data_IF_445439335538
#
_entry.id   IF_445439335538
#
_cell.length_a   1.000
_cell.length_b   1.000
_cell.length_c   1.000
_cell.angle_alpha   90.00
_cell.angle_beta   90.00
_cell.angle_gamma   90.00
#
_symmetry.space_group_name_H-M   'P 1'
#
loop_
_entity.id
_entity.type
_entity.pdbx_description
1 polymer ?
#
# COMPACT_ATOMS: atom_id res chain seq x y z
N UNK A 1 10.86 -22.96 2.32
CA UNK A 1 10.22 -22.11 1.67
C UNK A 1 9.66 -21.23 1.78
N UNK A 2 9.88 -19.74 1.52
CA UNK A 2 9.88 -18.73 2.28
C UNK A 2 8.30 -18.20 2.70
N UNK A 3 8.01 -18.41 4.10
CA UNK A 3 6.16 -18.10 4.38
C UNK A 3 6.05 -17.21 4.65
N UNK A 4 6.80 -15.95 4.70
CA UNK A 4 6.91 -14.82 4.62
C UNK A 4 6.35 -13.78 3.34
N UNK A 5 5.90 -14.54 2.00
CA UNK A 5 5.36 -13.99 0.70
C UNK A 5 3.73 -13.81 1.70
N UNK A 6 3.77 -14.96 1.90
CA UNK A 6 1.62 -15.77 1.79
C UNK A 6 0.99 -14.57 2.03
N UNK A 7 1.42 -13.85 3.56
CA UNK A 7 0.48 -12.50 3.86
C UNK A 7 0.50 -11.10 3.17
N UNK A 8 1.63 -11.45 1.55
CA UNK A 8 1.00 -9.89 0.97
C UNK A 8 0.32 -10.19 0.16
N UNK A 9 -0.04 -12.07 -0.59
CA UNK A 9 -0.98 -12.16 -1.51
C UNK A 9 -2.31 -12.29 -1.29
N UNK A 10 -2.42 -12.90 0.56
CA UNK A 10 -3.66 -12.91 0.77
C UNK A 10 -4.34 -11.52 0.70
N UNK A 11 -3.47 -10.29 1.30
CA UNK A 11 -4.37 -8.66 0.68
C UNK A 11 -4.02 -8.58 -0.24
N UNK A 12 -4.08 -8.84 -1.20
CA UNK A 12 -3.85 -8.73 -2.95
C UNK A 12 -5.27 -8.20 -3.37
N UNK A 13 -5.62 -7.77 -4.28
CA UNK A 13 -7.08 -6.84 -4.59
C UNK A 13 -6.97 -6.74 -6.09
N UNK A 14 -7.65 -7.11 -6.78
CA UNK A 14 -7.47 -6.94 -8.43
C UNK A 14 -8.40 -5.48 -8.45
N UNK A 15 -8.09 -4.59 -9.58
CA UNK A 15 -8.96 -3.35 -10.25
C UNK A 15 -9.77 -3.66 -10.92
N UNK A 16 -10.37 -2.74 -12.03
CA UNK A 16 -11.16 -3.02 -12.44
C UNK A 16 -10.79 -3.51 -14.24
N UNK A 17 -9.71 -3.30 -14.14
CA UNK A 17 -9.00 -4.23 -15.44
C UNK A 17 -8.00 -5.39 -15.11
N UNK A 18 -8.15 -5.88 -14.11
CA UNK A 18 -7.31 -6.64 -13.39
C UNK A 18 -6.25 -6.69 -13.19
N UNK A 19 -5.64 -5.32 -12.45
CA UNK A 19 -4.48 -4.57 -11.97
C UNK A 19 -4.53 -5.17 -11.12
N UNK A 20 -3.25 -5.52 -10.18
CA UNK A 20 -2.88 -5.82 -8.81
C UNK A 20 -3.18 -4.46 -8.00
N UNK A 21 -3.40 -4.41 -6.93
CA UNK A 21 -3.35 -3.48 -5.45
C UNK A 21 -3.32 -4.19 -4.32
N UNK A 22 -2.75 -2.75 -3.47
CA UNK A 22 -2.54 -3.45 -2.08
C UNK A 22 -3.90 -2.23 -1.42
N UNK A 23 -4.03 -2.59 -0.75
CA UNK A 23 -4.64 -1.53 0.12
C UNK A 23 -3.53 -0.98 1.44
N UNK A 24 -3.16 0.23 1.79
CA UNK A 24 -1.87 0.47 2.39
C UNK A 24 -2.75 0.21 3.79
N UNK A 25 -3.75 0.27 4.52
CA UNK A 25 -4.48 -0.04 5.42
C UNK A 25 -4.22 -1.64 5.89
N UNK A 26 -4.20 -2.37 4.86
CA UNK A 26 -3.82 -3.79 5.17
C UNK A 26 -2.52 -4.09 5.15
N UNK A 27 -2.17 -3.30 4.64
CA UNK A 27 -0.32 -3.54 4.80
C UNK A 27 0.24 -3.42 5.93
N UNK A 28 -0.35 -1.67 6.57
CA UNK A 28 -0.09 -1.25 8.01
C UNK A 28 0.76 -2.88 8.73
N UNK A 29 -0.32 -3.56 9.47
CA UNK A 29 -0.43 -4.16 10.53
C UNK A 29 0.59 -5.89 9.89
N UNK A 30 0.48 -5.64 8.64
CA UNK A 30 1.32 -7.00 7.99
C UNK A 30 2.80 -6.45 7.89
N UNK A 31 3.56 -5.26 8.13
CA UNK A 31 4.71 -4.67 8.26
C UNK A 31 4.94 -4.57 9.89
N UNK A 32 4.21 -4.55 10.97
CA UNK A 32 3.29 -4.58 12.15
C UNK A 32 3.71 -2.98 12.46
N UNK A 33 3.11 -2.56 12.31
CA UNK A 33 2.99 -0.67 12.10
C UNK A 33 1.34 -1.21 12.73
N UNK A 34 1.23 -0.82 14.06
CA UNK A 34 0.26 -1.17 14.93
C UNK A 34 -0.42 0.47 14.95
N UNK A 35 0.34 1.35 14.57
CA UNK A 35 0.01 2.96 14.52
C UNK A 35 -0.20 3.84 13.14
N UNK A 36 -1.18 4.08 12.62
CA UNK A 36 -1.18 4.75 11.49
C UNK A 36 -0.81 5.39 10.86
N UNK A 37 -0.33 6.80 12.24
CA UNK A 37 0.08 7.50 11.88
C UNK A 37 1.40 7.59 11.27
N UNK A 38 2.40 6.06 11.99
CA UNK A 38 4.25 5.97 11.72
C UNK A 38 3.90 5.33 10.56
N UNK A 39 2.23 4.91 9.80
CA UNK A 39 2.87 4.53 8.57
C UNK A 39 2.48 4.95 7.67
N UNK A 40 1.91 6.69 8.04
CA UNK A 40 1.90 7.58 6.96
C UNK A 40 2.75 8.36 6.62
N UNK A 41 4.13 7.94 7.24
CA UNK A 41 5.21 8.71 7.31
C UNK A 41 5.78 7.72 6.35
N UNK A 42 5.86 6.15 6.15
CA UNK A 42 6.26 5.56 5.34
C UNK A 42 5.72 5.88 3.97
N UNK A 43 4.31 5.70 3.94
CA UNK A 43 3.92 6.35 2.60
C UNK A 43 4.18 7.58 1.35
N UNK A 44 4.16 8.82 2.53
CA UNK A 44 4.74 9.57 2.24
C UNK A 44 6.32 9.70 1.81
N UNK A 45 7.24 8.82 2.32
CA UNK A 45 8.51 8.57 1.48
C UNK A 45 8.68 7.99 0.42
N UNK A 46 7.23 6.87 0.69
CA UNK A 46 7.37 5.62 -1.03
C UNK A 46 7.16 6.65 -1.97
N UNK A 47 5.87 7.86 -1.75
CA UNK A 47 5.44 8.56 -3.00
C UNK A 47 6.90 9.57 -3.71
N UNK A 48 7.33 10.16 -2.07
CA UNK A 48 8.62 10.90 -2.80
C UNK A 48 9.58 9.97 -3.78
N UNK A 49 9.80 8.56 -3.27
CA UNK A 49 10.47 7.42 -4.24
C UNK A 49 10.38 7.13 -5.13
N UNK A 50 8.59 7.29 -5.91
CA UNK A 50 7.82 7.58 -6.95
C UNK A 50 8.64 8.34 -7.63
N UNK A 51 8.33 9.67 -7.40
CA UNK A 51 8.55 10.87 -8.01
C UNK A 51 9.73 10.86 -8.03
N UNK A 52 10.83 10.82 -7.06
CA UNK A 52 12.73 10.80 -7.75
C UNK A 52 12.78 9.75 -8.60
N UNK A 53 12.09 8.66 -9.01
CA UNK A 53 12.06 7.51 -10.10
C UNK A 53 11.15 8.15 -11.50
N UNK A 54 11.33 9.25 -11.55
CA UNK A 54 10.13 10.27 -12.67
C UNK A 54 9.21 9.46 -12.88
N UNK A 55 8.27 8.77 -11.62
CA UNK A 55 6.89 8.10 -12.13
C UNK A 55 5.91 9.81 -11.57
N UNK A 56 4.69 9.35 -11.86
CA UNK A 56 3.69 10.18 -11.30
C UNK A 56 3.00 9.29 -10.38
N UNK A 57 2.86 9.83 -9.09
CA UNK A 57 2.55 9.30 -7.58
C UNK A 57 1.52 8.71 -7.78
N UNK A 58 0.54 10.03 -8.73
CA UNK A 58 -0.98 10.07 -8.93
C UNK A 58 -1.56 8.73 -9.65
N UNK A 59 -0.30 8.09 -10.01
CA UNK A 59 -0.47 6.77 -10.89
C UNK A 59 -0.53 5.13 -10.35
N UNK A 60 0.32 5.40 -9.22
CA UNK A 60 0.58 4.53 -8.16
C UNK A 60 -0.22 4.51 -6.88
N UNK A 61 -0.50 5.61 -6.39
CA UNK A 61 -0.83 6.29 -4.67
C UNK A 61 -2.32 6.58 -5.22
N UNK A 62 -3.42 6.02 -4.76
CA UNK A 62 -5.04 6.85 -4.43
C UNK A 62 -5.15 6.86 -2.91
N UNK A 63 -5.69 7.77 -2.91
CA UNK A 63 -6.51 7.83 -1.34
C UNK A 63 -7.41 7.02 -1.40
N UNK A 64 -7.77 6.42 -0.33
CA UNK A 64 -9.12 5.71 0.08
C UNK A 64 -10.29 6.03 0.14
N UNK A 65 -11.33 6.18 -0.65
CA UNK A 65 -12.24 6.41 -0.35
C UNK A 65 -13.28 6.17 0.47
N UNK A 66 -12.95 5.08 0.55
CA UNK A 66 -13.57 3.89 1.62
C UNK A 66 -13.96 4.16 3.06
N UNK A 67 -14.99 4.80 3.51
CA UNK A 67 -15.34 5.39 4.92
C UNK A 67 -15.14 4.08 5.86
N UNK A 68 -14.00 4.44 6.89
CA UNK A 68 -13.75 4.05 7.85
C UNK A 68 -14.64 3.67 9.10
N UNK A 69 -15.33 3.10 9.45
CA UNK A 69 -16.90 3.05 10.22
C UNK A 69 -16.08 2.68 11.33
#
# INVERSE_FOLDING_TARGET
MNEHHQPFEEIRHYGTEGQEFWSARELAPLLDYRDWRNFQKVLARATQACEASNQAASDHFVETTKMVV
#
